data_IF_330964695613
#
_entry.id   IF_330964695613
#
_cell.length_a   1.000
_cell.length_b   1.000
_cell.length_c   1.000
_cell.angle_alpha   90.00
_cell.angle_beta   90.00
_cell.angle_gamma   90.00
#
_symmetry.space_group_name_H-M   'P 1'
#
loop_
_entity.id
_entity.type
_entity.pdbx_description
1 polymer ?
#
# COMPACT_ATOMS: atom_id res chain seq x y z
N UNK A 1 2.14 -66.89 -8.89
CA UNK A 1 3.12 -65.88 -8.90
C UNK A 1 2.94 -65.27 -10.02
N UNK A 2 1.73 -63.97 -9.12
CA UNK A 2 1.30 -62.58 -9.99
C UNK A 2 2.15 -61.59 -9.81
N UNK A 3 3.06 -60.78 -10.74
CA UNK A 3 3.41 -59.95 -10.45
C UNK A 3 2.50 -58.54 -10.61
N UNK A 4 2.42 -57.71 -9.67
CA UNK A 4 1.91 -56.53 -9.85
C UNK A 4 2.88 -55.40 -10.02
N UNK A 5 2.65 -54.56 -11.84
CA UNK A 5 3.47 -53.62 -11.58
C UNK A 5 2.95 -52.09 -10.70
N UNK A 6 4.16 -51.90 -10.41
CA UNK A 6 4.16 -50.63 -9.51
C UNK A 6 4.13 -49.64 -11.08
N UNK A 7 2.89 -49.16 -11.08
CA UNK A 7 2.71 -47.94 -12.02
C UNK A 7 4.09 -46.41 -11.30
N UNK A 8 4.80 -46.62 -11.75
CA UNK A 8 5.55 -45.11 -11.21
C UNK A 8 4.70 -43.76 -11.32
N UNK A 9 4.18 -42.86 -10.38
CA UNK A 9 3.76 -41.99 -10.44
C UNK A 9 4.63 -40.58 -10.96
N UNK A 10 4.36 -40.26 -11.90
CA UNK A 10 5.32 -39.21 -12.68
C UNK A 10 4.70 -37.95 -12.16
N UNK A 11 5.60 -37.36 -10.77
CA UNK A 11 5.40 -36.14 -10.35
C UNK A 11 5.30 -35.17 -11.31
N UNK A 12 4.78 -34.07 -11.52
CA UNK A 12 5.19 -32.82 -12.06
C UNK A 12 6.06 -31.93 -11.34
N UNK A 13 7.42 -31.96 -12.37
CA UNK A 13 8.17 -30.89 -11.59
C UNK A 13 7.90 -29.55 -11.89
N UNK A 14 6.27 -28.72 -11.20
CA UNK A 14 6.09 -27.44 -11.00
C UNK A 14 6.66 -26.88 -9.80
N UNK A 15 7.68 -25.80 -10.98
CA UNK A 15 8.31 -25.08 -10.18
C UNK A 15 8.00 -23.92 -8.94
N UNK A 16 8.20 -24.16 -8.05
CA UNK A 16 8.34 -23.22 -7.19
C UNK A 16 8.46 -22.18 -7.03
N UNK A 17 7.59 -21.03 -8.08
CA UNK A 17 7.88 -19.63 -7.48
C UNK A 17 6.09 -19.34 -7.28
N UNK A 18 6.56 -18.01 -6.57
CA UNK A 18 5.32 -17.53 -5.51
C UNK A 18 4.50 -16.50 -7.30
N UNK A 19 3.33 -17.44 -7.27
CA UNK A 19 2.16 -16.53 -8.48
C UNK A 19 1.59 -15.03 -7.96
N UNK A 20 2.51 -14.24 -7.02
CA UNK A 20 2.21 -12.65 -6.40
C UNK A 20 2.35 -12.20 -7.22
N UNK A 21 1.27 -11.43 -7.92
CA UNK A 21 1.30 -10.16 -9.18
C UNK A 21 2.20 -9.65 -9.83
N UNK A 22 1.84 -9.91 -11.28
CA UNK A 22 2.65 -9.02 -12.19
C UNK A 22 2.59 -7.84 -12.40
N UNK A 23 1.63 -7.50 -11.50
CA UNK A 23 1.59 -5.47 -10.91
C UNK A 23 2.27 -5.47 -9.31
N UNK A 24 3.17 -6.14 -9.29
CA UNK A 24 4.17 -5.91 -8.09
C UNK A 24 5.67 -6.18 -8.53
N UNK A 25 5.70 -6.71 -9.33
CA UNK A 25 6.92 -6.77 -10.19
C UNK A 25 7.96 -5.16 -10.06
N UNK A 26 9.04 -5.23 -9.21
CA UNK A 26 10.05 -4.45 -9.13
C UNK A 26 10.71 -4.53 -10.72
N UNK A 27 9.91 -3.57 -11.32
CA UNK A 27 10.40 -3.49 -12.63
C UNK A 27 11.71 -2.73 -12.99
N UNK A 28 12.66 -2.23 -13.48
CA UNK A 28 13.51 -1.36 -14.16
C UNK A 28 14.75 -0.88 -12.86
N UNK A 29 15.47 -0.10 -13.24
CA UNK A 29 16.59 -0.38 -12.39
C UNK A 29 16.26 0.98 -11.15
N UNK A 30 17.14 0.89 -10.02
CA UNK A 30 17.50 2.07 -9.02
C UNK A 30 17.19 3.26 -9.56
N UNK A 31 16.76 4.24 -8.88
CA UNK A 31 17.40 4.90 -8.93
C UNK A 31 18.56 5.96 -8.89
N UNK A 32 19.22 6.52 -8.73
CA UNK A 32 20.34 7.16 -7.65
C UNK A 32 19.74 7.76 -6.11
N UNK A 33 21.34 7.69 -5.79
CA UNK A 33 21.16 7.86 -4.26
C UNK A 33 20.12 9.53 -3.99
N UNK A 34 20.21 10.62 -4.88
CA UNK A 34 19.56 11.67 -4.45
C UNK A 34 18.25 12.00 -4.36
N UNK A 35 18.41 10.87 -6.01
CA UNK A 35 16.62 11.18 -5.98
C UNK A 35 15.68 10.07 -5.11
N UNK A 36 16.47 8.59 -4.56
CA UNK A 36 16.25 8.10 -3.40
C UNK A 36 15.77 9.11 -2.52
N UNK A 37 16.71 9.68 -1.80
CA UNK A 37 16.55 10.69 -0.65
C UNK A 37 15.44 11.57 -0.88
N UNK A 38 15.33 11.93 -2.11
CA UNK A 38 14.09 13.16 -1.87
C UNK A 38 12.76 12.05 -2.29
N UNK A 39 12.81 10.94 -2.50
CA UNK A 39 11.50 10.12 -2.43
C UNK A 39 10.78 9.85 -1.10
N UNK A 40 12.51 9.03 -0.16
CA UNK A 40 12.26 9.19 1.28
C UNK A 40 11.75 10.53 1.93
N UNK A 41 12.20 11.69 1.90
CA UNK A 41 11.60 13.02 2.52
C UNK A 41 10.14 12.92 2.16
N UNK A 42 9.77 13.13 0.58
CA UNK A 42 8.45 12.85 0.48
C UNK A 42 7.52 12.37 1.23
N UNK A 43 7.46 11.19 1.94
CA UNK A 43 7.12 9.92 2.34
C UNK A 43 7.20 10.42 3.99
N UNK A 44 8.39 11.24 4.16
CA UNK A 44 8.66 11.59 5.32
C UNK A 44 7.33 12.83 6.42
N UNK A 45 7.09 13.98 5.08
CA UNK A 45 6.41 14.91 4.52
C UNK A 45 4.45 14.54 4.71
N UNK A 46 5.08 13.04 4.06
CA UNK A 46 3.46 12.73 3.96
C UNK A 46 2.92 12.07 5.34
N UNK A 47 3.86 11.71 6.09
CA UNK A 47 3.64 11.03 7.42
C UNK A 47 3.25 11.83 8.50
N UNK A 48 4.28 13.38 8.53
CA UNK A 48 3.53 14.32 9.47
C UNK A 48 2.13 15.35 8.92
N UNK A 49 2.22 15.45 7.52
CA UNK A 49 0.95 16.01 7.44
C UNK A 49 -0.17 14.48 8.07
N UNK A 50 -0.48 13.28 7.82
CA UNK A 50 -1.05 12.53 8.72
C UNK A 50 -1.15 12.57 9.96
N UNK A 51 0.09 12.78 10.76
CA UNK A 51 -0.01 12.90 12.16
C UNK A 51 -0.32 13.63 12.99
N UNK A 52 -0.64 15.04 12.14
CA UNK A 52 -0.64 16.43 12.61
C UNK A 52 -2.39 16.28 11.98
N UNK A 53 -3.22 15.77 11.22
CA UNK A 53 -4.02 15.36 10.83
C UNK A 53 -4.46 16.90 10.13
N UNK A 54 -3.55 16.62 9.45
CA UNK A 54 -3.63 17.86 8.04
C UNK A 54 -4.05 17.62 6.68
N UNK A 55 -5.18 17.00 7.04
CA UNK A 55 -5.76 15.92 5.69
C UNK A 55 -5.93 16.24 4.64
N UNK A 56 -6.39 18.07 4.32
CA UNK A 56 -6.49 18.28 3.11
C UNK A 56 -5.36 18.79 2.55
N UNK A 57 -4.28 18.89 3.00
CA UNK A 57 -2.99 18.93 2.54
C UNK A 57 -2.30 17.60 2.15
N UNK A 58 -2.62 16.59 3.06
CA UNK A 58 -2.10 15.59 2.53
C UNK A 58 -2.24 15.10 1.17
N UNK A 59 -4.13 15.12 1.02
CA UNK A 59 -4.95 15.31 -0.03
C UNK A 59 -4.09 15.43 -1.10
N UNK A 60 -3.45 16.80 -1.54
CA UNK A 60 -2.69 17.38 -2.44
C UNK A 60 -1.42 16.67 -2.82
N UNK A 61 -1.00 15.29 -1.73
CA UNK A 61 0.02 14.49 -1.94
C UNK A 61 -0.32 13.35 -3.49
N UNK A 62 -1.70 13.40 -3.83
CA UNK A 62 -2.69 12.57 -4.66
C UNK A 62 -2.25 12.69 -6.31
N UNK A 63 -2.62 12.18 -7.33
CA UNK A 63 -2.69 12.38 -8.30
C UNK A 63 -4.47 12.63 -8.66
N UNK A 64 -5.16 13.39 -9.55
CA UNK A 64 -6.59 13.13 -9.64
C UNK A 64 -7.05 12.16 -10.16
N UNK A 65 -6.27 11.02 -10.67
CA UNK A 65 -6.81 9.65 -11.30
C UNK A 65 -5.85 8.74 -9.98
N UNK A 66 -5.73 9.09 -8.65
CA UNK A 66 -5.30 7.99 -7.71
C UNK A 66 -5.90 7.07 -7.54
N UNK A 67 -5.61 6.17 -7.64
CA UNK A 67 -6.09 4.16 -7.07
C UNK A 67 -5.81 4.22 -5.73
N UNK A 68 -6.39 4.05 -4.66
CA UNK A 68 -5.95 3.83 -3.36
C UNK A 68 -6.29 3.04 -2.46
N UNK A 69 -5.93 1.54 -2.50
CA UNK A 69 -6.24 0.28 -2.46
C UNK A 69 -5.66 -0.19 -1.08
N UNK A 70 -6.10 -0.99 0.02
CA UNK A 70 -5.82 -1.65 0.86
C UNK A 70 -6.51 -3.10 0.67
N UNK A 71 -6.18 -3.95 0.07
CA UNK A 71 -7.00 -5.50 -0.01
C UNK A 71 -7.25 -6.08 1.33
N UNK A 72 -7.83 -6.93 1.36
CA UNK A 72 -7.58 -8.32 2.51
C UNK A 72 -7.43 -9.49 2.34
N UNK A 73 -6.54 -9.79 3.29
CA UNK A 73 -5.42 -11.04 3.11
C UNK A 73 -5.84 -12.22 3.42
N UNK A 74 -6.05 -13.66 2.86
CA UNK A 74 -6.05 -14.33 3.61
C UNK A 74 -5.02 -15.73 4.15
N UNK A 75 -4.87 -16.53 5.29
CA UNK A 75 -3.94 -17.49 5.23
C UNK A 75 -4.12 -18.43 3.96
N UNK A 76 -3.49 -18.65 3.12
CA UNK A 76 -3.29 -19.73 2.46
C UNK A 76 -2.13 -20.62 2.26
N UNK A 77 -2.12 -22.09 1.92
CA UNK A 77 -1.21 -23.12 1.73
C UNK A 77 -0.04 -22.37 0.96
N UNK A 78 1.19 -23.02 0.99
CA UNK A 78 2.42 -22.33 0.33
C UNK A 78 1.80 -22.48 -1.47
N UNK A 79 1.31 -24.09 -1.73
CA UNK A 79 1.08 -24.16 -3.30
C UNK A 79 -0.05 -22.94 -3.93
N UNK A 80 -0.95 -22.52 -2.47
CA UNK A 80 -2.24 -21.37 -2.92
C UNK A 80 -1.88 -20.09 -2.48
N UNK A 81 -0.28 -19.86 -2.74
CA UNK A 81 -0.13 -18.57 -2.17
C UNK A 81 -0.08 -17.38 -2.87
N UNK A 82 -0.24 -17.55 -4.30
CA UNK A 82 -0.96 -16.58 -5.07
C UNK A 82 -2.20 -16.08 -5.17
N UNK A 83 -2.90 -16.38 -4.37
CA UNK A 83 -4.52 -16.58 -4.36
C UNK A 83 -4.56 -15.58 -2.59
N UNK A 84 -3.37 -15.25 -1.76
CA UNK A 84 -3.54 -15.09 -0.55
C UNK A 84 -4.14 -13.58 -0.78
N UNK A 85 -3.85 -12.71 -1.26
CA UNK A 85 -4.00 -11.55 -1.18
C UNK A 85 -5.71 -11.24 -2.42
N UNK A 86 -6.54 -10.77 -1.97
CA UNK A 86 -7.65 -10.34 -3.29
C UNK A 86 -7.48 -9.52 -3.83
N UNK A 87 -7.81 -9.50 -5.38
CA UNK A 87 -7.99 -9.15 -6.37
C UNK A 87 -8.64 -7.72 -6.20
N UNK A 88 -7.93 -6.53 -7.49
CA UNK A 88 -9.14 -5.17 -7.96
C UNK A 88 -10.88 -6.14 -7.81
N UNK A 89 -11.68 -5.52 -7.43
CA UNK A 89 -12.82 -5.72 -7.44
C UNK A 89 -13.64 -6.81 -6.11
N UNK A 90 -12.33 -7.41 -5.59
CA UNK A 90 -12.71 -8.07 -4.77
C UNK A 90 -13.18 -7.42 -3.48
N UNK A 91 -13.26 -8.21 -1.92
CA UNK A 91 -13.11 -7.42 -0.81
C UNK A 91 -11.96 -6.94 -0.21
N UNK A 92 -11.70 -5.46 -0.09
CA UNK A 92 -10.59 -4.66 0.28
C UNK A 92 -11.57 -3.91 1.20
N UNK A 93 -10.08 -3.06 2.69
CA UNK A 93 -10.54 -2.22 3.62
C UNK A 93 -10.65 -0.88 3.06
N UNK A 94 -9.82 -0.58 1.94
CA UNK A 94 -10.16 0.44 1.01
C UNK A 94 -9.56 0.54 -0.66
N UNK A 95 -10.51 1.03 -1.37
CA UNK A 95 -10.72 1.15 -2.66
C UNK A 95 -11.56 2.32 -3.06
N UNK A 96 -10.20 3.03 -3.10
CA UNK A 96 -10.68 4.53 -3.10
C UNK A 96 -9.89 5.48 -3.86
N UNK A 97 -10.99 6.31 -4.45
CA UNK A 97 -10.43 7.27 -5.53
C UNK A 97 -10.01 8.78 -4.73
N UNK A 98 -9.19 9.48 -5.30
CA UNK A 98 -9.09 10.90 -4.34
C UNK A 98 -10.41 11.49 -4.47
N UNK A 99 -11.60 11.36 -4.68
CA UNK A 99 -12.47 11.78 -4.46
C UNK A 99 -13.06 11.75 -3.30
N UNK A 100 -13.24 10.00 -3.87
CA UNK A 100 -13.44 9.22 -2.29
C UNK A 100 -13.15 9.53 -1.25
N UNK A 101 -11.66 9.64 -1.10
CA UNK A 101 -10.76 9.82 0.00
C UNK A 101 -11.46 11.42 0.96
N UNK A 102 -11.61 12.49 -0.24
CA UNK A 102 -12.11 13.89 -0.19
C UNK A 102 -13.19 14.09 0.76
N UNK A 103 -14.29 12.84 0.57
CA UNK A 103 -15.66 12.94 0.93
C UNK A 103 -15.41 12.38 2.34
N UNK A 104 -14.28 11.07 2.52
CA UNK A 104 -13.56 10.64 3.85
C UNK A 104 -13.47 12.20 5.13
N UNK A 105 -12.40 12.51 4.17
CA UNK A 105 -11.24 13.87 4.87
C UNK A 105 -13.16 14.79 5.77
N UNK A 106 -14.12 15.33 4.44
CA UNK A 106 -14.88 16.27 5.37
C UNK A 106 -15.55 15.70 6.11
N UNK A 107 -15.79 14.38 6.16
CA UNK A 107 -16.62 13.48 7.30
C UNK A 107 -15.82 13.47 8.43
N UNK A 108 -14.19 13.74 8.82
CA UNK A 108 -13.46 13.94 9.56
C UNK A 108 -13.76 15.51 9.84
N UNK A 109 -13.56 16.42 9.34
CA UNK A 109 -13.57 17.70 9.76
C UNK A 109 -14.85 18.34 10.21
N UNK A 110 -16.29 17.45 9.79
CA UNK A 110 -17.83 18.01 10.20
C UNK A 110 -17.57 17.72 11.58
N UNK A 111 -17.07 16.93 12.36
CA UNK A 111 -16.72 16.52 13.65
C UNK A 111 -18.20 15.39 13.84
N UNK A 112 -18.72 15.39 12.31
CA UNK A 112 -19.64 13.48 12.63
C UNK A 112 -18.97 12.20 12.61
N UNK A 113 -17.53 12.26 12.46
CA UNK A 113 -17.10 11.06 12.80
C UNK A 113 -16.70 10.73 13.99
N UNK A 114 -17.73 10.25 15.06
CA UNK A 114 -17.83 9.94 15.98
C UNK A 114 -16.59 8.82 16.66
N UNK A 115 -16.43 8.18 15.85
CA UNK A 115 -14.98 7.36 15.80
C UNK A 115 -13.77 8.05 16.37
N UNK A 116 -13.83 9.39 16.08
CA UNK A 116 -12.56 10.22 15.62
C UNK A 116 -12.70 11.32 16.17
N UNK A 117 -13.66 11.55 16.73
CA UNK A 117 -14.10 12.29 18.20
C UNK A 117 -14.47 12.05 19.06
N UNK A 118 -13.36 12.09 20.24
CA UNK A 118 -11.82 12.56 20.08
C UNK A 118 -10.79 11.86 18.74
N UNK A 119 -10.05 12.49 18.00
CA UNK A 119 -9.06 12.25 17.31
C UNK A 119 -8.26 11.46 17.77
N UNK A 120 -7.47 10.55 17.15
CA UNK A 120 -6.60 9.08 17.54
C UNK A 120 -5.48 10.19 17.48
N UNK A 121 -4.49 9.61 18.32
CA UNK A 121 -3.00 9.81 18.20
C UNK A 121 -2.29 9.23 17.31
N UNK A 122 -1.74 9.43 15.77
CA UNK A 122 -1.67 8.44 15.21
C UNK A 122 0.36 8.97 14.79
N UNK A 123 1.43 7.59 14.62
CA UNK A 123 2.51 8.18 14.46
C UNK A 123 2.74 6.77 12.81
N UNK A 124 2.90 7.61 11.82
CA UNK A 124 3.33 6.80 10.68
C UNK A 124 5.05 7.12 10.72
N UNK A 125 5.70 5.92 10.70
CA UNK A 125 6.81 5.07 10.39
C UNK A 125 7.38 4.47 9.38
N UNK A 126 7.64 5.04 8.40
CA UNK A 126 8.35 4.98 7.17
C UNK A 126 9.80 4.52 7.06
N UNK A 127 9.98 3.38 6.59
CA UNK A 127 11.73 3.02 6.54
C UNK A 127 11.49 1.89 5.47
N UNK A 128 12.14 1.39 4.49
CA UNK A 128 12.87 0.07 3.43
C UNK A 128 13.01 1.21 2.26
N UNK A 129 12.78 2.42 1.83
CA UNK A 129 11.60 3.31 0.37
C UNK A 129 13.53 2.51 -0.47
N UNK A 130 12.65 1.75 -1.67
CA UNK A 130 13.22 1.79 -2.57
C UNK A 130 12.42 2.16 -3.82
N UNK A 131 13.37 2.86 -4.62
CA UNK A 131 12.77 3.21 -6.26
C UNK A 131 13.03 2.77 -7.10
N UNK A 132 12.51 2.29 -7.80
CA UNK A 132 12.92 2.26 -9.36
C UNK A 132 12.41 3.28 -10.53
N UNK A 133 12.67 2.96 -11.57
CA UNK A 133 12.24 3.56 -12.93
C UNK A 133 11.17 3.02 -13.08
N UNK A 134 9.96 3.16 -13.52
CA UNK A 134 8.92 2.42 -14.04
C UNK A 134 8.58 2.80 -15.71
N UNK A 135 9.04 2.00 -16.55
CA UNK A 135 8.72 1.95 -17.98
C UNK A 135 9.59 2.77 -18.58
N UNK A 136 9.90 2.70 -19.92
CA UNK A 136 10.50 3.74 -20.96
C UNK A 136 10.33 5.22 -20.24
N UNK A 137 10.94 5.98 -20.84
CA UNK A 137 10.36 7.66 -20.80
C UNK A 137 9.98 7.65 -21.80
N UNK A 138 8.48 8.12 -21.28
CA UNK A 138 7.85 8.49 -22.52
C UNK A 138 7.93 10.01 -23.19
N UNK A 139 7.68 10.17 -24.00
CA UNK A 139 7.84 11.39 -25.04
C UNK A 139 6.98 12.53 -24.24
N UNK A 140 5.59 12.00 -24.13
CA UNK A 140 5.36 13.03 -23.63
C UNK A 140 4.26 12.60 -22.48
N UNK A 141 4.53 12.97 -21.23
CA UNK A 141 3.96 12.65 -20.03
C UNK A 141 4.63 12.53 -18.94
N UNK A 142 4.78 13.01 -17.47
CA UNK A 142 5.12 12.59 -16.36
C UNK A 142 5.93 11.32 -16.27
N UNK A 143 7.34 11.51 -15.85
CA UNK A 143 8.21 10.21 -15.65
C UNK A 143 7.47 9.50 -14.54
N UNK A 144 7.48 8.46 -14.61
CA UNK A 144 6.88 7.57 -13.04
C UNK A 144 8.15 6.80 -12.62
N UNK A 145 7.41 5.94 -11.68
CA UNK A 145 8.67 5.22 -10.78
C UNK A 145 7.87 4.75 -9.97
N UNK A 146 8.13 3.31 -9.44
CA UNK A 146 7.59 2.25 -8.51
C UNK A 146 8.18 2.57 -7.47
N UNK A 147 7.58 2.84 -6.40
CA UNK A 147 8.60 3.37 -4.94
C UNK A 147 7.57 2.14 -4.01
N UNK A 148 8.72 1.37 -2.81
CA UNK A 148 8.12 0.59 -2.10
C UNK A 148 8.98 1.26 -0.61
N UNK A 149 7.69 0.68 -0.11
CA UNK A 149 8.60 1.60 1.50
C UNK A 149 7.45 0.73 2.72
N UNK A 150 8.47 0.26 3.63
CA UNK A 150 7.64 -0.49 5.00
C UNK A 150 7.30 0.61 5.79
N UNK A 151 6.16 0.20 6.43
CA UNK A 151 5.45 0.85 7.67
C UNK A 151 5.47 0.43 8.98
N UNK A 152 5.37 1.14 10.00
CA UNK A 152 4.40 0.79 11.40
C UNK A 152 3.56 1.77 11.72
N UNK A 153 2.15 1.77 11.81
CA UNK A 153 1.58 3.14 12.08
C UNK A 153 1.44 2.62 13.50
N UNK A 154 1.62 3.62 14.65
CA UNK A 154 1.10 3.18 15.98
C UNK A 154 -0.40 4.12 15.74
N UNK A 155 -1.10 3.73 16.12
CA UNK A 155 -2.05 4.45 16.75
C UNK A 155 -2.67 4.13 18.06
N UNK A 156 -2.90 5.14 19.06
CA UNK A 156 -3.85 5.40 20.18
C UNK A 156 -5.04 6.52 19.93
N UNK A 157 -6.18 5.65 21.33
CA UNK A 157 -7.45 6.85 21.16
C UNK A 157 -7.58 6.62 22.78
N UNK A 158 -8.54 7.81 22.97
CA UNK A 158 -8.61 7.19 23.68
C UNK A 158 -8.22 7.64 25.83
N UNK A 159 -7.94 6.56 26.31
CA UNK A 159 -7.42 6.62 27.66
C UNK A 159 -6.30 5.46 27.10
N UNK A 160 -6.54 4.25 26.52
CA UNK A 160 -5.94 2.75 26.63
C UNK A 160 -5.72 2.37 25.18
N UNK A 161 -6.88 2.63 24.13
CA UNK A 161 -6.73 1.94 23.12
C UNK A 161 -5.61 2.00 22.00
N UNK A 162 -4.92 0.61 21.63
CA UNK A 162 -3.83 0.80 21.00
C UNK A 162 -3.95 0.02 19.92
N UNK A 163 -3.57 0.41 18.39
CA UNK A 163 -3.62 -0.86 17.41
C UNK A 163 -2.41 -0.08 16.85
N UNK A 164 -1.49 -1.31 16.35
CA UNK A 164 -0.61 -1.15 15.49
C UNK A 164 -0.54 -2.04 14.12
N UNK A 165 -0.38 -1.08 13.60
CA UNK A 165 -0.61 -1.66 11.65
C UNK A 165 0.56 -1.60 11.25
N UNK A 166 1.47 -3.08 10.91
CA UNK A 166 2.53 -3.00 10.12
C UNK A 166 2.28 -3.50 8.63
N UNK A 167 2.91 -3.12 7.44
CA UNK A 167 2.55 -3.51 6.41
C UNK A 167 4.19 -2.91 5.41
N UNK A 168 3.47 -3.32 3.81
CA UNK A 168 4.26 -2.12 2.86
C UNK A 168 3.16 -1.18 2.27
N UNK A 169 3.48 -0.56 1.66
CA UNK A 169 3.08 0.16 0.42
C UNK A 169 3.88 0.39 -1.06
N UNK A 170 3.20 0.26 -2.24
CA UNK A 170 3.84 0.20 -3.63
C UNK A 170 3.49 1.38 -3.60
N UNK A 171 3.88 2.39 -4.33
CA UNK A 171 3.11 3.43 -5.00
C UNK A 171 3.71 3.50 -6.69
N UNK A 172 3.13 4.03 -7.33
CA UNK A 172 3.33 4.74 -8.16
C UNK A 172 3.55 6.28 -8.36
N UNK A 173 4.77 6.89 -8.67
CA UNK A 173 4.61 8.02 -8.36
C UNK A 173 4.98 8.48 -9.30
N UNK A 174 4.39 9.64 -9.37
CA UNK A 174 4.95 10.93 -10.95
C UNK A 174 5.82 11.97 -10.74
N UNK A 175 6.76 12.21 -11.49
CA UNK A 175 7.31 13.62 -11.34
C UNK A 175 7.02 14.48 -12.20
N UNK A 176 5.83 15.95 -11.90
CA UNK A 176 5.48 16.51 -12.60
C UNK A 176 6.42 17.62 -13.33
N UNK A 177 5.93 18.29 -14.56
CA UNK A 177 6.18 19.71 -15.38
C UNK A 177 6.86 20.74 -13.71
N UNK A 178 6.26 20.89 -12.93
CA UNK A 178 5.79 21.88 -11.21
C UNK A 178 7.45 21.37 -11.09
N UNK A 179 8.25 20.25 -10.49
CA UNK A 179 8.82 19.58 -9.69
C UNK A 179 8.09 19.06 -8.64
N UNK A 180 6.79 18.96 -9.00
CA UNK A 180 6.35 17.96 -7.57
C UNK A 180 6.15 16.44 -8.22
N UNK A 181 6.14 16.05 -6.80
CA UNK A 181 6.31 14.72 -6.84
C UNK A 181 4.53 14.39 -6.27
N UNK A 182 3.61 13.32 -7.00
CA UNK A 182 2.20 13.08 -6.72
C UNK A 182 2.46 11.39 -6.77
N UNK A 183 1.32 10.90 -5.75
CA UNK A 183 1.14 9.39 -5.83
C UNK A 183 0.18 9.49 -7.10
N UNK A 184 0.07 8.59 -7.88
CA UNK A 184 -1.11 8.14 -8.68
C UNK A 184 -1.95 6.46 -8.49
N UNK A 185 -1.50 6.06 -7.94
CA UNK A 185 -1.73 4.94 -7.23
C UNK A 185 -0.84 4.15 -6.26
N UNK A 186 -1.82 3.96 -5.31
CA UNK A 186 -1.00 3.23 -3.59
C UNK A 186 -1.85 1.77 -3.62
N UNK A 187 -0.82 1.07 -3.45
CA UNK A 187 -1.42 -0.81 -3.00
C UNK A 187 -0.83 -0.61 -1.69
N UNK A 188 -1.75 -0.74 -0.75
CA UNK A 188 -1.33 -0.83 0.80
C UNK A 188 -1.32 -2.54 0.94
N UNK A 189 -0.34 -3.05 1.60
CA UNK A 189 -0.88 -4.90 2.25
C UNK A 189 0.05 -5.05 3.61
N UNK A 190 -1.34 -4.73 4.55
CA UNK A 190 -1.37 -5.26 5.97
C UNK A 190 -0.62 -6.94 6.35
N UNK A 191 0.11 -6.74 7.25
CA UNK A 191 0.54 -7.96 7.53
C UNK A 191 -0.44 -8.69 8.51
N UNK A 192 -1.49 -8.59 8.34
CA UNK A 192 -2.27 -9.35 8.90
C UNK A 192 -3.63 -9.61 8.11
N UNK A 193 -3.98 -10.58 8.28
CA UNK A 193 -5.09 -11.66 8.23
C UNK A 193 -6.14 -11.13 8.18
N UNK A 194 -6.80 -10.89 10.04
CA UNK A 194 -7.87 -10.29 10.51
C UNK A 194 -7.16 -9.11 11.27
N UNK A 195 -7.92 -8.12 10.82
CA UNK A 195 -7.96 -6.51 11.60
C UNK A 195 -8.01 -6.89 13.06
N UNK A 196 -7.42 -6.47 13.98
CA UNK A 196 -7.64 -6.62 15.55
C UNK A 196 -8.32 -5.36 16.03
N UNK A 197 -8.04 -4.02 15.23
CA UNK A 197 -8.59 -2.37 15.42
C UNK A 197 -9.77 -2.68 15.49
N UNK A 198 -10.77 -2.51 15.99
CA UNK A 198 -12.10 -2.40 16.37
C UNK A 198 -12.49 -1.62 15.04
N UNK A 199 -11.81 -0.51 14.10
CA UNK A 199 -12.69 -0.19 13.16
C UNK A 199 -10.94 0.71 12.25
N UNK A 200 -10.67 0.87 10.85
CA UNK A 200 -10.07 1.20 10.54
C UNK A 200 -9.99 2.49 9.82
N UNK A 201 -9.75 3.61 10.69
CA UNK A 201 -9.97 5.25 10.96
C UNK A 201 -9.02 6.15 10.41
N UNK A 202 -8.04 4.96 9.79
CA UNK A 202 -6.33 5.56 9.95
C UNK A 202 -6.04 5.52 8.21
N UNK A 203 -5.26 6.64 7.42
CA UNK A 203 -5.04 6.53 6.44
C UNK A 203 -3.67 6.05 6.11
N UNK A 204 -2.84 5.37 5.38
CA UNK A 204 -1.35 4.62 5.17
C UNK A 204 -0.83 4.62 4.51
#
# INVERSE_FOLDING_TARGET
MTHIAVTEDDEPTGGFGPAADAEQRLDGTLVDAEFGYRVAQFYFHEAELLDEGRYSDWLEVFDDDLHYWLPTRSNRTRRQQALAVAQPGEAAFYDETKDSLAWRIRRYDSGMAWSEDPPSRTRHLISNVSVRHKGEPEVAGPREYTARSAFLVYRSRLEREVDLYAGSRTDILRLHADGALRVAKRTILLESNVLLAKNISTFF
#
